data_IF_327926599545
#
_entry.id   IF_327926599545
#
_cell.length_a   1.000
_cell.length_b   1.000
_cell.length_c   1.000
_cell.angle_alpha   90.00
_cell.angle_beta   90.00
_cell.angle_gamma   90.00
#
_symmetry.space_group_name_H-M   'P 1'
#
loop_
_entity.id
_entity.type
_entity.pdbx_description
1 polymer ?
#
# COMPACT_ATOMS: atom_id res chain seq x y z
N UNK A 1 -5.54 11.26 3.32
CA UNK A 1 -4.83 10.19 2.47
C UNK A 1 -4.70 8.36 3.20
N UNK A 2 -5.22 8.45 4.53
CA UNK A 2 -5.89 6.94 4.32
C UNK A 2 -7.10 6.34 4.32
N UNK A 3 -8.13 7.26 4.31
CA UNK A 3 -9.40 6.87 4.03
C UNK A 3 -9.39 6.90 2.22
N UNK A 4 -8.41 7.41 2.01
CA UNK A 4 -8.40 7.81 0.28
C UNK A 4 -8.15 6.90 0.04
N UNK A 5 -6.77 6.20 0.05
CA UNK A 5 -6.28 4.86 0.37
C UNK A 5 -6.91 3.76 0.20
N UNK A 6 -8.00 3.62 1.07
CA UNK A 6 -8.74 2.60 1.18
C UNK A 6 -10.01 2.36 0.30
N UNK A 7 -10.59 3.77 -0.23
CA UNK A 7 -11.86 3.84 -0.76
C UNK A 7 -11.29 3.14 -2.16
N UNK A 8 -10.13 3.70 -2.82
CA UNK A 8 -9.47 3.57 -4.40
C UNK A 8 -9.04 1.68 -3.99
N UNK A 9 -8.62 0.98 -2.63
CA UNK A 9 -8.12 -0.18 -2.76
C UNK A 9 -10.30 -1.18 -3.06
N UNK A 10 -10.97 -0.38 -2.23
CA UNK A 10 -12.22 -0.79 -2.44
C UNK A 10 -13.51 -0.89 -3.50
N UNK A 11 -13.08 0.03 -4.30
CA UNK A 11 -13.45 0.18 -5.60
C UNK A 11 -13.17 -0.50 -6.25
N UNK A 12 -11.47 -1.37 -6.32
CA UNK A 12 -10.67 -1.89 -7.15
C UNK A 12 -11.32 -3.41 -6.87
N UNK A 13 -12.38 -3.35 -5.86
CA UNK A 13 -12.72 -5.00 -5.98
C UNK A 13 -12.09 -6.04 -4.69
N UNK A 14 -11.03 -4.93 -3.76
CA UNK A 14 -10.21 -5.71 -3.62
C UNK A 14 -10.46 -5.50 -2.05
N UNK A 15 -10.20 -6.45 -0.97
CA UNK A 15 -10.67 -6.37 0.35
C UNK A 15 -9.65 -5.68 1.39
N UNK A 16 -9.66 -4.53 1.68
CA UNK A 16 -8.80 -3.24 2.47
C UNK A 16 -8.60 -4.64 3.83
N UNK A 17 -7.41 -4.42 3.77
CA UNK A 17 -5.97 -5.46 4.96
C UNK A 17 -5.71 -4.13 6.15
N UNK A 18 -6.66 -3.76 7.17
CA UNK A 18 -5.59 -2.67 7.88
C UNK A 18 -4.89 -3.71 8.92
N UNK A 19 -3.90 -3.55 9.12
CA UNK A 19 -2.25 -4.20 9.95
C UNK A 19 -1.86 -3.43 11.17
N UNK A 20 -1.52 -3.22 12.04
CA UNK A 20 -0.87 -2.58 12.99
C UNK A 20 0.43 -2.86 12.49
N UNK A 21 1.69 -1.62 12.59
CA UNK A 21 2.75 -2.24 12.02
C UNK A 21 3.42 -2.33 13.47
N UNK A 22 4.56 -3.28 14.04
CA UNK A 22 4.40 -3.51 15.61
C UNK A 22 6.32 -3.15 15.60
N UNK A 23 6.60 -1.86 14.63
CA UNK A 23 7.83 -1.83 14.84
C UNK A 23 8.19 -0.25 14.13
N UNK A 24 9.20 -0.08 13.54
CA UNK A 24 9.92 0.95 12.65
C UNK A 24 9.07 0.95 11.41
N UNK A 25 9.07 1.90 10.72
CA UNK A 25 9.33 1.73 9.05
C UNK A 25 10.16 3.02 8.10
N UNK A 26 10.48 2.96 7.14
CA UNK A 26 10.56 4.53 7.09
C UNK A 26 8.89 5.18 6.61
N UNK A 27 8.21 5.07 6.14
CA UNK A 27 6.82 5.28 6.63
C UNK A 27 6.54 6.30 8.07
N UNK A 28 6.89 5.45 9.37
CA UNK A 28 6.80 6.33 10.28
C UNK A 28 7.34 7.15 10.52
N UNK A 29 9.01 7.18 10.57
CA UNK A 29 9.79 8.07 10.39
C UNK A 29 9.96 8.91 9.49
N UNK A 30 9.52 9.05 8.32
CA UNK A 30 8.85 10.25 7.63
C UNK A 30 7.53 10.78 8.15
N UNK A 31 6.73 9.98 8.53
CA UNK A 31 5.59 10.31 9.76
C UNK A 31 5.87 11.26 10.68
N UNK A 32 7.04 10.73 11.52
CA UNK A 32 7.58 12.25 12.42
C UNK A 32 8.00 13.00 11.93
N UNK A 33 8.56 12.94 10.79
CA UNK A 33 9.24 14.62 10.41
C UNK A 33 8.15 14.84 9.10
N UNK A 34 6.97 15.17 9.43
CA UNK A 34 5.68 15.94 9.07
C UNK A 34 5.10 15.65 7.70
N UNK A 35 5.63 14.26 7.29
CA UNK A 35 5.03 13.86 6.23
C UNK A 35 4.55 12.71 6.24
N UNK A 36 3.06 12.71 6.59
CA UNK A 36 2.08 11.38 6.51
C UNK A 36 2.35 10.60 5.71
N UNK A 37 2.78 9.12 5.74
CA UNK A 37 3.31 8.23 4.64
C UNK A 37 2.61 6.77 5.29
N UNK A 38 1.42 6.51 4.78
CA UNK A 38 0.84 5.13 4.66
C UNK A 38 1.51 4.08 3.92
N UNK A 39 1.84 3.11 4.43
CA UNK A 39 2.50 1.77 3.63
C UNK A 39 1.35 1.03 2.80
N UNK A 40 1.36 0.43 1.49
CA UNK A 40 0.51 0.00 1.07
C UNK A 40 1.08 -1.10 0.14
N UNK A 41 0.60 -2.33 -0.15
CA UNK A 41 0.43 -4.00 -0.63
C UNK A 41 1.40 -3.79 -1.85
N UNK A 42 2.24 -4.89 -1.90
CA UNK A 42 3.32 -4.58 -3.31
C UNK A 42 2.33 -6.13 -3.82
N UNK A 43 2.20 -6.96 -3.33
CA UNK A 43 1.92 -8.38 -3.14
C UNK A 43 2.87 -9.52 -2.08
N UNK A 44 3.96 -9.25 -2.91
CA UNK A 44 5.44 -9.88 -2.40
C UNK A 44 4.75 -11.05 -0.91
N UNK A 45 5.41 -11.87 -0.94
CA UNK A 45 5.29 -12.97 0.02
C UNK A 45 6.67 -13.65 0.44
N UNK A 46 7.09 -14.04 1.43
CA UNK A 46 8.16 -14.64 1.82
C UNK A 46 9.54 -13.61 2.03
N UNK A 47 9.05 -12.43 2.25
CA UNK A 47 10.21 -11.83 1.98
C UNK A 47 11.35 -11.91 2.79
N UNK A 48 12.93 -11.94 2.76
CA UNK A 48 14.21 -11.89 3.62
C UNK A 48 14.30 -13.75 3.62
N UNK A 49 14.18 -14.31 2.56
CA UNK A 49 14.01 -15.79 2.38
C UNK A 49 14.34 -16.57 0.88
N UNK A 50 15.51 -17.76 0.50
CA UNK A 50 14.98 -17.96 -0.66
C UNK A 50 14.00 -18.49 -1.31
N UNK A 51 12.75 -18.49 -1.02
CA UNK A 51 11.60 -18.58 -1.70
C UNK A 51 10.76 -17.41 -1.50
N UNK A 52 11.04 -16.11 -1.47
CA UNK A 52 10.64 -14.82 -1.53
C UNK A 52 9.90 -14.73 -3.12
N UNK A 53 8.77 -14.46 -3.24
CA UNK A 53 8.03 -14.48 -4.65
C UNK A 53 7.01 -13.13 -4.80
N UNK A 54 6.84 -12.95 -5.84
CA UNK A 54 5.20 -11.78 -5.98
C UNK A 54 4.47 -12.26 -7.20
N UNK A 55 3.60 -12.05 -7.28
CA UNK A 55 2.68 -12.64 -8.08
C UNK A 55 2.48 -11.16 -9.20
N UNK A 56 2.19 -11.66 -11.03
CA UNK A 56 2.60 -10.60 -11.52
C UNK A 56 1.21 -10.15 -11.24
N UNK A 57 -0.22 -10.50 -11.23
CA UNK A 57 -1.27 -10.14 -10.76
C UNK A 57 -1.25 -8.90 -9.69
N UNK A 58 -0.69 -9.36 -8.78
CA UNK A 58 -0.73 -8.68 -7.62
C UNK A 58 0.17 -7.34 -7.47
N UNK A 59 0.71 -7.39 -8.70
CA UNK A 59 2.12 -6.07 -8.99
C UNK A 59 0.75 -5.39 -9.64
N UNK A 60 0.28 -5.78 -10.87
CA UNK A 60 -1.13 -5.15 -11.31
C UNK A 60 -1.90 -4.30 -10.69
N UNK A 61 -2.71 -5.26 -9.56
CA UNK A 61 -3.04 -4.48 -8.63
C UNK A 61 -2.78 -3.52 -7.71
N UNK A 62 -1.48 -3.57 -7.65
CA UNK A 62 -0.78 -2.52 -6.79
C UNK A 62 -0.22 -1.25 -7.92
N UNK A 63 -0.40 -0.85 -9.49
CA UNK A 63 0.00 -0.32 -9.92
C UNK A 63 -1.46 0.29 -9.86
N UNK A 64 -2.89 -0.29 -10.26
CA UNK A 64 -4.01 0.20 -10.54
C UNK A 64 -4.34 1.32 -9.12
N UNK A 65 -3.82 0.65 -7.76
CA UNK A 65 -4.19 1.28 -7.14
C UNK A 65 -3.62 2.76 -6.56
N UNK A 66 -1.95 2.55 -6.81
CA UNK A 66 -1.56 3.96 -7.19
C UNK A 66 -1.69 5.40 -7.95
N UNK A 67 -2.60 4.63 -9.53
CA UNK A 67 -2.72 5.73 -10.28
C UNK A 67 -4.64 5.97 -9.85
N UNK A 68 -5.41 4.66 -9.00
CA UNK A 68 -6.99 5.49 -8.09
C UNK A 68 -6.40 6.66 -7.27
N UNK A 69 -5.28 6.71 -6.88
CA UNK A 69 -4.78 7.37 -5.61
C UNK A 69 -4.80 8.47 -6.25
N UNK A 70 -3.75 8.53 -7.02
CA UNK A 70 -3.49 9.96 -8.60
C UNK A 70 -4.55 10.64 -8.32
N UNK A 71 -5.81 9.68 -9.21
CA UNK A 71 -6.73 10.26 -9.57
C UNK A 71 -7.54 11.01 -8.70
N UNK A 72 -8.21 10.38 -7.41
CA UNK A 72 -8.70 11.11 -6.59
C UNK A 72 -8.20 11.97 -5.71
N UNK A 73 -6.79 12.43 -6.00
CA UNK A 73 -6.29 13.91 -5.86
C UNK A 73 -6.25 14.56 -6.75
N UNK A 74 -6.32 14.54 -8.11
CA UNK A 74 -6.08 15.30 -8.88
C UNK A 74 -7.59 15.91 -9.78
N UNK A 75 -8.99 15.27 -9.30
CA UNK A 75 -10.33 15.80 -8.85
C UNK A 75 -10.14 17.37 -8.22
#
# INVERSE_FOLDING_TARGET
IVDTAKAVIEELGIAPIIKPVRGGTDGSALSLKGLPTPNIFTGGHNFHGKYEYIPVQSMEKAVDVIIGIIKKYAE
#
